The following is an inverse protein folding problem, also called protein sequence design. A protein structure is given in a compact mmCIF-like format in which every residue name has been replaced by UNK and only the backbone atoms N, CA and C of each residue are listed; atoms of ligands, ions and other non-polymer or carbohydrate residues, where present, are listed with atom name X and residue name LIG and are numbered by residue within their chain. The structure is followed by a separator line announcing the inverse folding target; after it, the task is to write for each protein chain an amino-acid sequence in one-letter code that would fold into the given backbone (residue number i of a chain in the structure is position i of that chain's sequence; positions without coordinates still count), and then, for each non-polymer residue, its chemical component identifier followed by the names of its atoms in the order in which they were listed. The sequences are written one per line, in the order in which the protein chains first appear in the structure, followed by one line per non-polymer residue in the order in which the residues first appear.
data_IF_502274144985
#
_entry.id   IF_502274144985
#
_cell.length_a   1.000
_cell.length_b   1.000
_cell.length_c   1.000
_cell.angle_alpha   90.00
_cell.angle_beta   90.00
_cell.angle_gamma   90.00
#
_symmetry.space_group_name_H-M   'P 1'
#
loop_
_entity.id
_entity.type
_entity.pdbx_description
1 polymer ?
#
# COMPACT_ATOMS: atom_id res chain seq x y z
N UNK A 1 -18.55 1.68 15.19
CA UNK A 1 -18.08 2.69 15.27
C UNK A 1 -17.34 2.89 13.65
N UNK A 2 -17.10 3.57 12.19
CA UNK A 2 -16.06 3.67 11.63
C UNK A 2 -15.34 4.72 12.11
N UNK A 3 -14.09 4.89 12.02
CA UNK A 3 -13.78 6.10 11.73
C UNK A 3 -12.21 5.98 10.58
N UNK A 4 -12.23 7.23 10.51
CA UNK A 4 -11.16 8.02 9.41
C UNK A 4 -10.11 7.73 9.92
N UNK A 5 -9.11 7.53 9.15
CA UNK A 5 -7.69 7.46 9.27
C UNK A 5 -7.08 8.43 8.52
N UNK A 6 -6.09 9.41 8.52
CA UNK A 6 -5.55 10.17 8.13
C UNK A 6 -3.96 10.51 8.52
N UNK A 7 -3.02 10.40 7.49
CA UNK A 7 -1.72 11.09 7.92
C UNK A 7 -1.04 11.97 6.85
N UNK A 8 -0.38 13.34 6.93
CA UNK A 8 0.61 13.70 5.87
C UNK A 8 1.82 13.15 5.66
N UNK A 9 2.16 11.51 5.77
CA UNK A 9 2.91 11.05 6.08
C UNK A 9 2.89 10.29 4.75
N UNK A 10 1.68 10.11 4.14
CA UNK A 10 1.11 9.45 3.18
C UNK A 10 0.53 10.70 2.11
N UNK A 11 0.00 10.06 1.02
CA UNK A 11 -0.79 11.07 -0.35
C UNK A 11 -1.57 11.09 0.01
N UNK A 12 -2.18 12.48 0.29
CA UNK A 12 -3.14 12.99 0.60
C UNK A 12 -4.76 12.48 -0.38
N UNK A 13 -5.74 11.78 0.17
CA UNK A 13 -6.90 11.40 -0.36
C UNK A 13 -7.64 12.60 -0.94
N UNK A 14 -7.43 12.62 -2.39
CA UNK A 14 -7.82 13.67 -3.10
C UNK A 14 -8.93 13.11 -4.23
N UNK A 15 -10.47 13.25 -3.10
CA UNK A 15 -11.57 12.68 -3.64
C UNK A 15 -12.35 11.94 -3.08
N UNK A 16 -13.73 11.74 -3.32
CA UNK A 16 -14.73 11.17 -2.20
C UNK A 16 -14.18 9.83 -1.61
N UNK A 17 -13.05 9.59 -1.05
CA UNK A 17 -12.73 8.97 -0.06
C UNK A 17 -11.62 8.59 0.88
N UNK A 18 -11.45 7.59 1.81
CA UNK A 18 -10.30 8.18 2.98
C UNK A 18 -9.04 7.17 2.92
N UNK A 19 -7.78 7.62 3.41
CA UNK A 19 -7.17 7.09 3.15
C UNK A 19 -6.78 5.58 3.97
N UNK A 20 -7.51 5.25 4.82
CA UNK A 20 -7.94 4.07 5.60
C UNK A 20 -9.19 4.45 6.41
N UNK A 21 -9.96 3.66 6.80
CA UNK A 21 -11.10 3.48 7.66
C UNK A 21 -10.72 1.96 8.75
N UNK A 22 -10.78 2.34 9.58
CA UNK A 22 -10.97 1.33 10.84
C UNK A 22 -12.16 1.38 11.69
N UNK A 23 -12.58 -0.39 11.95
CA UNK A 23 -14.01 -0.87 12.83
C UNK A 23 -13.49 -1.79 13.51
N UNK A 24 -13.35 -1.73 14.75
CA UNK A 24 -13.36 -2.90 15.89
C UNK A 24 -11.93 -2.91 15.44
N UNK A 25 -11.20 -4.22 15.65
CA UNK A 25 -10.20 -4.91 15.51
C UNK A 25 -9.30 -4.26 13.95
N UNK A 26 -10.60 -3.80 12.79
CA UNK A 26 -9.79 -4.27 11.60
C UNK A 26 -9.75 -2.54 10.86
N UNK A 27 -8.40 -2.94 10.03
CA UNK A 27 -8.20 -1.43 9.76
C UNK A 27 -8.01 -1.71 7.75
N UNK A 28 -8.67 -1.06 7.06
CA UNK A 28 -8.61 -0.92 5.79
C UNK A 28 -8.17 0.22 4.97
N UNK A 29 -7.22 -0.32 3.95
CA UNK A 29 -6.61 1.40 3.47
C UNK A 29 -7.00 0.87 1.82
N UNK A 30 -7.18 2.00 1.64
CA UNK A 30 -7.64 2.71 -0.13
C UNK A 30 -6.29 2.07 -0.59
N UNK A 31 -5.81 2.14 -2.09
CA UNK A 31 -4.87 1.74 -2.97
C UNK A 31 -3.94 2.81 -2.41
N UNK A 32 -2.42 2.72 -2.16
CA UNK A 32 -1.47 3.32 -2.10
C UNK A 32 -1.31 3.07 -3.79
N UNK A 33 -1.12 4.71 -4.28
CA UNK A 33 -0.19 4.57 -5.23
C UNK A 33 1.23 4.74 -4.96
N UNK A 34 2.28 4.72 -5.42
CA UNK A 34 3.81 5.23 -5.63
C UNK A 34 3.92 6.54 -5.45
N UNK A 35 3.38 7.35 -4.92
CA UNK A 35 3.37 8.90 -5.00
C UNK A 35 4.39 9.12 -3.79
N UNK A 36 5.55 9.78 -3.61
CA UNK A 36 6.20 10.41 -2.38
C UNK A 36 5.35 11.63 -2.13
N UNK A 37 4.67 11.65 -0.85
CA UNK A 37 3.97 13.04 -0.48
C UNK A 37 4.54 14.22 -0.01
N UNK A 38 6.22 14.16 -0.42
CA UNK A 38 7.06 14.98 0.13
C UNK A 38 6.79 16.08 -0.88
N UNK A 39 7.09 15.92 -2.73
CA UNK A 39 6.97 15.69 -3.82
C UNK A 39 5.94 15.61 -4.53
N UNK A 40 4.77 15.05 -4.48
CA UNK A 40 3.98 14.70 -5.35
C UNK A 40 4.19 13.74 -6.71
N UNK A 41 5.48 13.73 -6.75
CA UNK A 41 5.83 12.64 -7.97
C UNK A 41 5.96 11.31 -7.57
N UNK A 42 6.04 9.93 -8.52
CA UNK A 42 6.42 8.80 -8.11
C UNK A 42 7.70 9.07 -8.88
N UNK A 43 8.59 7.98 -7.64
CA UNK A 43 9.95 7.15 -7.96
C UNK A 43 10.29 7.14 -9.80
N UNK A 44 11.39 6.52 -9.94
CA UNK A 44 11.16 5.95 -10.94
C UNK A 44 11.32 4.12 -11.06
N UNK A 45 11.03 3.28 -11.89
CA UNK A 45 10.93 2.01 -12.30
C UNK A 45 10.31 1.07 -10.71
N UNK A 46 9.74 0.06 -11.32
CA UNK A 46 9.55 -1.05 -10.36
C UNK A 46 9.93 -1.43 -8.84
N UNK A 47 11.01 -1.20 -8.36
CA UNK A 47 11.49 -1.58 -7.21
C UNK A 47 11.12 -0.62 -6.50
N UNK A 48 11.22 0.67 -6.39
CA UNK A 48 11.41 2.36 -6.19
C UNK A 48 9.74 2.20 -6.06
N UNK A 49 9.25 1.98 -7.06
CA UNK A 49 7.80 2.49 -6.98
C UNK A 49 6.92 1.20 -5.62
N UNK A 50 7.92 0.09 -5.84
CA UNK A 50 6.63 -0.85 -4.39
C UNK A 50 7.11 -0.49 -3.35
N UNK A 51 8.63 0.06 -2.98
CA UNK A 51 8.96 0.52 -1.74
C UNK A 51 7.99 1.63 -1.31
N UNK A 52 7.92 3.04 -2.72
CA UNK A 52 7.23 4.25 -2.22
C UNK A 52 5.69 4.07 -1.65
N UNK A 53 4.79 2.57 -2.58
CA UNK A 53 3.66 2.34 -2.08
C UNK A 53 3.35 1.79 -1.05
N UNK A 54 4.56 0.83 -0.32
CA UNK A 54 4.58 -0.23 0.58
C UNK A 54 4.61 0.85 2.04
N UNK A 55 5.77 1.93 1.70
CA UNK A 55 6.04 3.20 2.52
C UNK A 55 4.40 3.81 2.95
N UNK A 56 3.90 3.82 1.75
CA UNK A 56 2.77 4.87 2.20
C UNK A 56 1.67 3.99 3.27
N UNK A 57 1.47 3.10 2.85
CA UNK A 57 0.89 1.92 3.96
C UNK A 57 1.13 2.00 4.78
N UNK A 58 2.97 1.74 5.22
CA UNK A 58 3.19 1.35 6.56
C UNK A 58 3.00 2.77 7.40
N UNK A 59 3.00 4.20 6.79
CA UNK A 59 2.54 5.05 7.47
C UNK A 59 1.11 5.21 7.80
N UNK A 60 0.21 5.06 7.17
CA UNK A 60 -1.00 4.97 7.31
C UNK A 60 -1.39 3.97 8.34
N UNK A 61 -0.87 2.64 8.90
CA UNK A 61 -0.73 2.15 9.71
C UNK A 61 -0.08 2.25 10.89
N UNK A 62 0.98 2.98 10.79
CA UNK A 62 1.22 4.14 11.76
C UNK A 62 0.41 4.94 12.78
N UNK A 63 -0.40 5.54 11.81
CA UNK A 63 -1.52 6.64 12.48
C UNK A 63 -2.32 5.88 13.14
N UNK A 64 -2.88 5.02 12.69
CA UNK A 64 -3.87 3.60 13.37
C UNK A 64 -3.04 3.02 14.56
N UNK A 65 -1.38 3.12 14.78
CA UNK A 65 -1.22 2.92 15.82
C UNK A 65 -0.90 1.03 15.60
N UNK A 66 -0.48 0.79 14.97
CA UNK A 66 -0.14 -0.34 14.14
C UNK A 66 1.48 -0.67 13.12
N UNK A 67 1.77 -1.54 13.35
CA UNK A 67 3.00 -1.84 12.30
C UNK A 67 2.43 -2.79 11.10
N UNK A 68 3.81 -2.81 9.87
CA UNK A 68 3.81 -3.97 8.99
C UNK A 68 2.94 -5.21 9.41
N UNK A 69 3.54 -5.86 10.65
CA UNK A 69 3.21 -7.11 11.01
C UNK A 69 2.22 -7.27 11.27
N UNK A 70 1.20 -6.48 11.30
CA UNK A 70 -0.37 -6.94 11.61
C UNK A 70 -1.12 -6.55 10.44
N UNK A 71 -0.72 -6.69 8.87
CA UNK A 71 -1.35 -6.74 7.84
C UNK A 71 -1.66 -8.39 7.61
N UNK A 72 -2.90 -8.38 7.46
CA UNK A 72 -4.01 -10.08 7.39
C UNK A 72 -3.62 -10.02 5.73
N UNK A 73 -3.78 -9.14 5.21
CA UNK A 73 -4.38 -9.34 3.34
C UNK A 73 -3.55 -8.28 2.83
N UNK A 74 -2.91 -8.42 1.51
CA UNK A 74 -2.22 -6.88 0.71
C UNK A 74 -2.94 -7.82 -0.62
N UNK A 75 -2.97 -6.70 -1.43
CA UNK A 75 -3.66 -6.95 -3.03
C UNK A 75 -2.74 -6.06 -3.74
N UNK A 76 -1.68 -6.37 -4.62
CA UNK A 76 -1.10 -6.02 -5.51
C UNK A 76 -1.27 -5.50 -6.75
N UNK A 77 -1.58 -4.35 -7.36
CA UNK A 77 -2.02 -4.10 -8.71
C UNK A 77 -0.83 -4.14 -9.67
N UNK A 78 -0.35 -4.69 -10.48
CA UNK A 78 0.65 -4.03 -11.74
C UNK A 78 0.60 -4.16 -13.26
N UNK A 79 0.66 -2.75 -13.60
CA UNK A 79 0.19 -1.99 -15.05
C UNK A 79 0.85 -3.36 -15.84
N UNK A 80 2.06 -4.23 -15.54
CA UNK A 80 2.33 -5.46 -16.11
C UNK A 80 2.91 -6.55 -15.22
N UNK A 81 2.66 -7.49 -15.46
CA UNK A 81 3.06 -8.82 -14.83
C UNK A 81 4.93 -9.24 -14.95
N UNK A 82 5.17 -8.84 -16.07
CA UNK A 82 7.00 -8.85 -16.17
C UNK A 82 7.51 -8.01 -14.91
N UNK A 83 6.92 -7.29 -14.03
CA UNK A 83 7.54 -6.63 -12.98
C UNK A 83 7.01 -7.38 -11.74
N UNK A 84 6.34 -8.53 -11.86
CA UNK A 84 6.51 -9.44 -10.72
C UNK A 84 7.12 -9.63 -9.85
N UNK A 85 8.34 -10.35 -10.39
CA UNK A 85 9.44 -10.69 -9.56
C UNK A 85 10.28 -9.20 -8.64
N UNK A 86 10.25 -8.30 -9.64
CA UNK A 86 11.54 -7.18 -9.23
C UNK A 86 10.20 -6.37 -8.14
N UNK A 87 9.49 -6.74 -7.97
CA UNK A 87 8.51 -6.15 -7.41
C UNK A 87 7.91 -7.19 -6.14
N UNK A 88 8.04 -8.47 -6.48
CA UNK A 88 7.88 -9.49 -4.75
C UNK A 88 9.45 -9.64 -4.26
N UNK A 89 10.76 -8.68 -4.44
CA UNK A 89 11.48 -8.25 -4.02
C UNK A 89 11.70 -7.56 -3.06
N UNK A 90 11.37 -6.36 -3.78
CA UNK A 90 11.01 -5.36 -2.63
C UNK A 90 10.08 -5.48 -1.30
N UNK A 91 8.66 -5.87 -2.02
CA UNK A 91 7.36 -6.55 -1.88
C UNK A 91 8.21 -7.73 -0.14
N UNK A 92 9.09 -8.43 -0.01
CA UNK A 92 9.48 -9.25 0.75
C UNK A 92 10.62 -8.52 2.10
N UNK A 93 10.57 -7.69 1.66
CA UNK A 93 11.50 -6.54 2.70
C UNK A 93 10.90 -6.52 3.51
N UNK A 94 9.44 -6.37 3.45
CA UNK A 94 8.99 -5.48 4.13
C UNK A 94 8.38 -6.40 5.27
N UNK A 95 8.37 -7.48 5.28
CA UNK A 95 7.73 -8.67 5.82
C UNK A 95 8.91 -9.58 6.73
N UNK A 96 8.55 -10.06 7.87
CA UNK A 96 9.27 -11.30 7.95
C UNK A 96 8.62 -12.60 7.39
N UNK A 97 10.29 -12.90 7.03
CA UNK A 97 9.96 -14.31 6.43
C UNK A 97 9.22 -15.33 7.44
N UNK A 98 8.33 -16.29 6.28
CA UNK A 98 7.45 -16.99 7.43
C UNK A 98 6.16 -16.38 8.37
N UNK A 99 6.11 -15.11 8.20
CA UNK A 99 4.72 -14.68 8.68
C UNK A 99 4.56 -13.10 7.59
N UNK A 100 4.08 -14.26 5.98
CA UNK A 100 3.61 -13.22 5.23
C UNK A 100 1.99 -13.04 5.56
N UNK A 101 1.91 -12.01 5.34
CA UNK A 101 -0.19 -11.43 5.16
C UNK A 101 -0.44 -12.65 3.31
N UNK A 102 -1.65 -12.86 3.56
CA UNK A 102 -2.41 -13.25 2.48
C UNK A 102 -2.14 -12.53 1.45
N UNK A 103 -2.25 -13.03 -0.16
CA UNK A 103 -2.10 -11.99 -0.63
C UNK A 103 -2.67 -12.63 -2.20
N UNK A 104 -3.20 -11.69 -2.74
CA UNK A 104 -3.36 -11.75 -4.23
C UNK A 104 -2.79 -10.42 -4.93
N UNK A 105 -2.18 -11.15 -6.53
CA UNK A 105 -1.39 -10.31 -7.36
C UNK A 105 -1.93 -10.25 -9.05
N UNK A 106 -2.25 -9.33 -9.25
CA UNK A 106 -2.91 -9.29 -10.80
C UNK A 106 -2.37 -8.34 -11.04
N UNK A 107 -1.87 -8.50 -12.96
CA UNK A 107 -2.24 -7.21 -13.75
C UNK A 107 -3.24 -7.26 -14.13
N UNK A 108 -3.50 -5.26 -14.24
CA UNK A 108 -4.65 -4.46 -14.54
C UNK A 108 -4.49 -3.78 -15.71
N UNK A 109 -5.45 -3.36 -16.50
CA UNK A 109 -5.53 -2.93 -17.20
C UNK A 109 -4.80 -1.30 -17.59
N UNK A 110 -4.85 -0.59 -16.42
CA UNK A 110 -4.38 0.88 -16.42
C UNK A 110 -4.32 1.31 -14.93
N UNK A 111 -3.37 1.85 -14.37
CA UNK A 111 -3.29 1.89 -13.10
C UNK A 111 -3.34 4.13 -12.91
N UNK A 112 -3.99 4.65 -12.53
CA UNK A 112 -3.79 5.74 -12.08
C UNK A 112 -2.74 6.50 -12.19
N UNK A 113 -2.92 7.52 -13.02
CA UNK A 113 -1.11 8.00 -13.08
C UNK A 113 -0.19 7.35 -13.97
N UNK A 114 -0.77 6.59 -14.45
CA UNK A 114 0.37 5.42 -15.13
C UNK A 114 1.47 4.86 -13.79
N UNK A 115 0.71 4.93 -12.91
CA UNK A 115 1.82 4.07 -12.19
C UNK A 115 2.33 2.70 -12.59
N UNK A 116 3.10 1.77 -11.91
CA UNK A 116 3.28 0.43 -12.46
C UNK A 116 3.13 -0.42 -11.14
N UNK A 117 2.55 0.34 -10.19
CA UNK A 117 2.22 -0.58 -9.22
C UNK A 117 1.11 -0.14 -8.19
N UNK A 118 -0.08 -0.36 -7.06
CA UNK A 118 -0.43 -0.18 -6.71
C UNK A 118 -0.92 -1.04 -5.13
N UNK A 119 -0.97 -0.72 -4.04
CA UNK A 119 -1.04 -1.74 -3.23
C UNK A 119 -2.18 -1.28 -2.13
N UNK A 120 -2.70 -2.18 -1.85
CA UNK A 120 -3.87 -2.15 -0.66
C UNK A 120 -4.19 -3.61 0.50
N UNK A 121 -4.24 -2.86 1.56
CA UNK A 121 -3.78 -4.14 2.73
C UNK A 121 -5.50 -3.98 3.41
N UNK A 122 -5.36 -4.81 4.63
CA UNK A 122 -6.36 -5.40 5.46
C UNK A 122 -5.51 -5.74 6.68
N UNK A 123 -5.75 -5.31 7.49
CA UNK A 123 -4.81 -5.02 9.06
C UNK A 123 -5.49 -5.41 10.11
N UNK A 124 -5.41 -5.90 11.08
CA UNK A 124 -5.53 -6.38 12.49
C UNK A 124 -5.18 -5.54 13.82
N UNK A 125 -5.67 -4.46 14.21
CA UNK A 125 -5.15 -3.76 15.78
C UNK A 125 -4.61 -5.44 16.76
#
# INVERSE_FOLDING_TARGET
MKLNISTDHAPAAIGPYAQAVAVGNLVITSGQLPINPATGAFPEGIAEQTRQSLTNVKAILAEAGIGMDRILKTTVFLSDMNNFGAMNEVYAAFFTEGSYPARSAVEVARLPKDALVEIEVIAAK
#
